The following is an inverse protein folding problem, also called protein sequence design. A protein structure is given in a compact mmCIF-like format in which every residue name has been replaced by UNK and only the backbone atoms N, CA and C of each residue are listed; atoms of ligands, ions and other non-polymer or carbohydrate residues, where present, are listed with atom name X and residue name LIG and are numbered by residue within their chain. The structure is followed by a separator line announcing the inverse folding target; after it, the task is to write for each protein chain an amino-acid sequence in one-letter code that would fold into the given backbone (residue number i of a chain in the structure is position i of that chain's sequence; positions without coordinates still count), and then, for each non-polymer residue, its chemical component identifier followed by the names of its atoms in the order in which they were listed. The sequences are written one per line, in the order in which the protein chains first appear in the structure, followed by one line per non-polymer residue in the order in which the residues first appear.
data_IF_406340753498
#
_entry.id   IF_406340753498
#
_cell.length_a   1.000
_cell.length_b   1.000
_cell.length_c   1.000
_cell.angle_alpha   90.00
_cell.angle_beta   90.00
_cell.angle_gamma   90.00
#
_symmetry.space_group_name_H-M   'P 1'
#
loop_
_entity.id
_entity.type
_entity.pdbx_description
1 polymer ?
#
# COMPACT_ATOMS: atom_id res chain seq x y z
N UNK A 1 30.45 6.85 -13.60
CA UNK A 1 28.24 6.96 -14.19
C UNK A 1 27.84 7.05 -13.29
N UNK A 2 26.74 7.74 -12.47
CA UNK A 2 26.34 8.06 -11.51
C UNK A 2 25.58 6.79 -11.75
N UNK A 3 25.00 5.97 -10.59
CA UNK A 3 23.77 4.71 -10.76
C UNK A 3 22.52 5.54 -10.95
N UNK A 4 21.63 5.61 -12.29
CA UNK A 4 20.26 5.90 -12.27
C UNK A 4 19.17 5.12 -11.89
N UNK A 5 18.79 6.21 -10.72
CA UNK A 5 17.60 5.44 -10.27
C UNK A 5 16.44 5.44 -10.40
N UNK A 6 16.12 3.84 -10.28
CA UNK A 6 14.98 3.03 -11.18
C UNK A 6 13.66 2.79 -9.92
N UNK A 7 12.97 3.99 -10.08
CA UNK A 7 11.97 3.84 -9.42
C UNK A 7 10.69 2.41 -8.93
N UNK A 8 11.11 1.27 -10.29
CA UNK A 8 9.95 0.42 -10.31
C UNK A 8 10.72 -0.92 -9.37
N UNK A 9 12.31 -0.79 -9.23
CA UNK A 9 13.14 -2.18 -9.09
C UNK A 9 13.58 -1.70 -7.93
N UNK A 10 13.62 -0.54 -7.17
CA UNK A 10 14.45 0.09 -6.24
C UNK A 10 14.10 -0.60 -4.77
N UNK A 11 15.15 -1.23 -4.51
CA UNK A 11 14.87 -1.83 -3.20
C UNK A 11 15.02 -0.33 -1.96
N UNK A 12 14.82 -0.60 -0.74
CA UNK A 12 14.71 0.13 0.73
C UNK A 12 16.27 0.93 0.66
N UNK A 13 17.12 0.36 0.66
CA UNK A 13 18.24 0.26 0.67
C UNK A 13 19.19 1.26 -0.19
N UNK A 14 18.65 0.52 -2.03
CA UNK A 14 18.93 1.98 -3.16
C UNK A 14 18.05 3.55 -2.47
N UNK A 15 16.94 3.11 -1.85
CA UNK A 15 16.19 4.71 -1.53
C UNK A 15 17.05 5.17 -0.68
N UNK A 16 17.28 4.49 0.41
CA UNK A 16 18.33 5.13 1.32
C UNK A 16 19.52 5.73 0.95
N UNK A 17 20.12 5.00 -0.18
CA UNK A 17 21.36 5.58 -0.32
C UNK A 17 21.03 6.18 -1.25
N UNK A 18 19.88 6.78 -2.32
CA UNK A 18 20.09 7.73 -3.05
C UNK A 18 19.67 9.73 -1.90
N UNK A 19 18.96 8.73 -1.20
CA UNK A 19 18.51 10.33 -0.15
C UNK A 19 20.25 10.84 0.98
N UNK A 20 20.85 9.41 0.99
CA UNK A 20 21.95 10.09 2.00
C UNK A 20 22.91 10.71 0.71
N UNK A 21 22.88 10.48 -0.48
CA UNK A 21 23.40 10.93 -1.93
C UNK A 21 22.81 12.24 -2.03
N UNK A 22 21.64 12.86 -0.83
CA UNK A 22 20.96 14.24 -2.07
C UNK A 22 20.30 13.87 -3.69
N UNK A 23 20.61 12.69 -3.78
CA UNK A 23 20.23 12.08 -5.43
C UNK A 23 18.48 12.17 -5.48
N UNK A 24 17.94 12.14 -4.34
CA UNK A 24 16.46 12.07 -3.94
C UNK A 24 16.24 12.42 -2.90
N UNK A 25 14.97 12.93 -2.95
CA UNK A 25 14.21 13.43 -1.62
C UNK A 25 12.93 12.49 -1.29
N UNK A 26 12.21 12.57 -0.16
CA UNK A 26 10.98 11.92 0.33
C UNK A 26 9.80 12.73 -0.40
N UNK A 27 9.91 14.07 -0.55
CA UNK A 27 9.13 14.91 -1.54
C UNK A 27 8.89 14.43 -2.81
N UNK A 28 9.99 14.20 -3.40
CA UNK A 28 10.28 13.60 -4.94
C UNK A 28 10.03 12.18 -5.04
N UNK A 29 10.28 11.32 -4.30
CA UNK A 29 10.05 9.63 -4.16
C UNK A 29 8.46 9.88 -4.04
N UNK A 30 7.85 10.26 -3.33
CA UNK A 30 6.45 10.47 -3.14
C UNK A 30 5.71 10.96 -4.26
N UNK A 31 6.04 11.95 -4.90
CA UNK A 31 5.53 12.69 -6.01
C UNK A 31 6.26 11.43 -7.64
N UNK A 32 7.21 10.71 -7.35
CA UNK A 32 6.95 9.61 -8.33
C UNK A 32 6.50 8.39 -8.01
N UNK A 33 5.84 7.68 -6.94
CA UNK A 33 4.51 7.10 -6.64
C UNK A 33 3.46 7.38 -6.94
N UNK A 34 3.21 8.97 -6.43
CA UNK A 34 1.80 9.88 -7.28
C UNK A 34 2.02 9.36 -8.56
N UNK A 35 2.65 10.13 -9.19
CA UNK A 35 2.44 10.04 -11.01
C UNK A 35 2.36 8.44 -11.09
N UNK A 36 2.68 7.72 -10.71
CA UNK A 36 2.30 6.20 -11.10
C UNK A 36 0.91 5.69 -10.94
N UNK A 37 0.81 5.69 -9.77
CA UNK A 37 -0.56 5.59 -8.96
C UNK A 37 -1.79 6.50 -9.94
N UNK A 38 -1.17 7.78 -10.19
CA UNK A 38 -2.34 8.67 -11.80
C UNK A 38 -2.46 8.03 -13.01
N UNK A 39 -1.39 7.01 -13.21
CA UNK A 39 -1.07 6.57 -14.53
C UNK A 39 -1.40 4.87 -14.26
N UNK A 40 -1.94 4.45 -13.66
CA UNK A 40 -2.05 2.87 -13.51
C UNK A 40 -3.24 2.66 -12.68
N UNK A 41 -3.80 3.54 -12.09
CA UNK A 41 -4.30 2.64 -10.59
C UNK A 41 -6.46 2.87 -11.48
N UNK A 42 -6.16 3.51 -12.21
CA UNK A 42 -7.63 3.68 -12.68
C UNK A 42 -8.01 2.34 -13.77
N UNK A 43 -6.66 1.22 -13.55
CA UNK A 43 -7.13 0.08 -14.52
C UNK A 43 -6.62 -0.93 -13.39
N UNK A 44 -6.20 -1.05 -12.36
CA UNK A 44 -5.27 -1.81 -11.06
C UNK A 44 -6.51 -1.65 -10.06
N UNK A 45 -7.03 -0.46 -9.78
CA UNK A 45 -7.99 -0.64 -8.66
C UNK A 45 -7.57 -1.17 -6.99
N UNK A 46 -6.52 -0.90 -6.69
CA UNK A 46 -5.04 -1.21 -5.63
C UNK A 46 -5.56 -0.67 -4.42
N UNK A 47 -6.21 0.72 -4.29
CA UNK A 47 -6.42 1.56 -3.55
C UNK A 47 -7.88 2.33 -3.37
N UNK A 48 -7.96 2.19 -2.25
CA UNK A 48 -9.42 2.50 -1.45
C UNK A 48 -9.08 4.21 -1.39
N UNK A 49 -8.59 4.74 -0.62
CA UNK A 49 -7.74 5.59 -0.25
C UNK A 49 -6.52 6.48 -0.42
N UNK A 50 -5.94 7.47 -1.28
CA UNK A 50 -5.10 8.39 -1.18
C UNK A 50 -4.88 8.83 -0.36
N UNK A 51 -3.71 9.31 0.53
CA UNK A 51 -3.70 10.55 1.45
C UNK A 51 -3.35 11.64 0.89
N UNK A 52 -4.13 13.00 0.82
CA UNK A 52 -3.99 13.91 0.68
C UNK A 52 -2.67 14.99 1.11
N UNK A 53 -2.49 14.30 2.32
CA UNK A 53 -1.58 15.29 2.66
C UNK A 53 -0.30 14.48 2.75
N UNK A 54 -0.07 13.34 1.63
CA UNK A 54 1.22 12.41 2.08
C UNK A 54 2.46 13.51 1.36
N UNK A 55 2.15 14.05 0.43
CA UNK A 55 3.32 14.92 -0.02
C UNK A 55 3.94 15.89 0.85
N UNK A 56 2.86 17.08 1.42
CA UNK A 56 2.70 17.65 2.98
C UNK A 56 3.85 17.05 3.74
N UNK A 57 3.60 16.01 3.82
CA UNK A 57 4.47 15.10 5.04
C UNK A 57 5.63 14.69 4.53
N UNK A 58 6.00 14.51 3.63
CA UNK A 58 7.05 13.94 2.53
C UNK A 58 8.08 15.59 3.06
N UNK A 59 7.38 16.56 2.30
CA UNK A 59 8.66 18.09 2.61
C UNK A 59 8.80 18.38 3.82
N UNK A 60 7.88 17.96 4.99
CA UNK A 60 8.29 18.25 6.22
C UNK A 60 9.10 17.07 6.91
N UNK A 61 9.33 16.24 6.53
CA UNK A 61 10.61 14.77 6.59
C UNK A 61 11.53 15.18 5.85
N UNK A 62 11.41 15.82 4.92
CA UNK A 62 12.57 16.34 4.06
C UNK A 62 13.50 17.56 4.76
N UNK A 63 12.51 17.81 5.18
CA UNK A 63 12.71 19.83 6.46
C UNK A 63 13.41 18.79 7.84
N UNK A 64 13.09 18.05 8.11
CA UNK A 64 13.40 17.10 9.49
C UNK A 64 14.79 16.09 9.22
N UNK A 65 14.87 15.64 7.93
CA UNK A 65 16.49 15.27 7.84
C UNK A 65 17.30 15.95 7.83
N UNK A 66 16.85 17.26 7.13
CA UNK A 66 18.38 18.61 7.05
C UNK A 66 18.60 18.51 8.17
N UNK A 67 17.19 18.82 9.45
CA UNK A 67 17.78 19.52 10.67
C UNK A 67 18.42 18.43 11.71
N UNK A 68 18.02 17.41 11.92
CA UNK A 68 17.93 16.69 13.12
C UNK A 68 18.08 15.42 12.33
N UNK A 69 18.24 14.72 11.09
CA UNK A 69 18.76 13.37 10.44
C UNK A 69 17.31 12.20 10.57
N UNK A 70 17.89 11.27 9.43
CA UNK A 70 16.39 10.53 10.18
C UNK A 70 15.92 9.48 10.86
N UNK A 71 15.22 9.81 11.42
CA UNK A 71 14.59 8.57 12.83
C UNK A 71 14.89 7.31 12.17
N UNK A 72 14.93 6.81 11.23
CA UNK A 72 14.66 5.17 10.79
C UNK A 72 15.30 5.06 9.34
N UNK A 73 15.23 3.82 9.18
CA UNK A 73 15.77 3.10 7.42
C UNK A 73 14.13 4.21 6.62
N UNK A 74 13.27 4.06 7.44
CA UNK A 74 11.71 3.98 6.69
C UNK A 74 11.17 5.50 6.79
N UNK A 75 12.77 6.40 7.03
CA UNK A 75 11.93 7.84 6.91
C UNK A 75 11.81 8.75 6.11
N UNK A 76 10.69 9.18 5.69
CA UNK A 76 10.54 9.86 4.17
C UNK A 76 10.33 8.60 2.98
N UNK A 77 9.78 7.25 4.00
CA UNK A 77 9.61 6.32 2.95
C UNK A 77 7.90 5.86 2.79
N UNK A 78 7.32 5.91 1.62
CA UNK A 78 6.29 6.05 1.38
C UNK A 78 5.46 4.17 1.97
N UNK A 79 3.74 4.19 2.52
CA UNK A 79 3.95 2.84 3.11
C UNK A 79 2.26 3.05 2.48
N UNK A 80 2.10 1.76 1.95
CA UNK A 80 0.85 1.57 1.57
C UNK A 80 -0.22 0.96 2.57
N UNK A 81 -1.04 0.74 3.52
CA UNK A 81 -1.80 0.19 4.42
C UNK A 81 -2.97 -0.46 4.38
N UNK A 82 -2.88 -1.89 4.48
CA UNK A 82 -4.36 -2.38 3.98
C UNK A 82 -6.02 -1.42 4.95
N UNK A 83 -7.01 -1.45 4.10
CA UNK A 83 -7.70 -0.44 4.46
C UNK A 83 -8.44 -1.20 5.55
N UNK A 84 -8.32 -2.00 6.41
CA UNK A 84 -8.65 -2.72 7.81
C UNK A 84 -7.50 -2.25 9.00
N UNK A 85 -6.41 -1.34 8.42
CA UNK A 85 -5.41 -0.68 9.11
C UNK A 85 -5.98 0.65 10.06
N UNK A 86 -6.08 1.01 11.34
CA UNK A 86 -6.87 2.02 11.62
C UNK A 86 -5.76 3.23 11.27
N UNK A 87 -6.63 4.36 11.16
CA UNK A 87 -5.57 5.36 10.93
C UNK A 87 -6.30 6.89 11.28
N UNK A 88 -6.04 7.75 11.92
CA UNK A 88 -6.98 8.44 12.45
C UNK A 88 -6.76 9.72 11.42
N UNK A 89 -6.47 10.04 10.52
CA UNK A 89 -6.62 11.12 9.34
C UNK A 89 -7.33 10.20 8.20
N UNK A 90 -7.20 9.16 7.74
CA UNK A 90 -7.79 8.65 6.57
C UNK A 90 -8.92 7.40 7.37
N UNK A 91 -10.29 7.30 6.22
CA UNK A 91 -10.65 6.21 6.52
C UNK A 91 -10.41 4.98 6.45
N UNK A 92 -10.95 3.73 7.37
CA UNK A 92 -10.85 2.42 7.38
C UNK A 92 -12.30 2.10 7.37
N UNK A 93 -12.33 1.27 6.29
CA UNK A 93 -13.87 0.55 5.79
C UNK A 93 -13.65 -0.90 5.70
N UNK A 94 -12.85 -1.40 5.74
CA UNK A 94 -12.29 -3.14 5.86
C UNK A 94 -12.97 -2.99 3.80
N UNK A 95 -13.13 -2.38 3.53
CA UNK A 95 -13.44 -1.85 1.63
C UNK A 95 -15.18 -2.33 1.59
N UNK A 96 -16.06 -1.90 2.64
CA UNK A 96 -17.03 -1.93 2.81
C UNK A 96 -17.89 -1.02 2.62
N UNK A 97 -18.93 -0.25 2.12
CA UNK A 97 -20.13 1.05 1.89
C UNK A 97 -20.71 0.98 3.24
N UNK A 98 -20.85 0.55 4.23
CA UNK A 98 -21.76 0.51 5.53
C UNK A 98 -20.44 1.07 6.60
N UNK A 99 -19.47 1.69 5.90
CA UNK A 99 -18.04 2.08 6.61
C UNK A 99 -17.31 3.36 5.84
N UNK A 100 -18.14 3.50 5.20
CA UNK A 100 -17.92 4.72 4.13
C UNK A 100 -16.91 5.88 4.59
N UNK A 101 -16.61 6.71 4.85
CA UNK A 101 -15.58 7.67 5.58
C UNK A 101 -16.21 7.56 7.24
N UNK A 102 -15.68 6.08 7.54
CA UNK A 102 -15.37 5.71 9.24
C UNK A 102 -14.24 6.05 9.16
N UNK A 103 -13.79 7.10 9.86
CA UNK A 103 -12.66 7.27 10.41
C UNK A 103 -12.54 7.57 11.88
N UNK A 104 -11.29 6.78 12.27
CA UNK A 104 -10.92 5.82 13.47
C UNK A 104 -10.19 7.33 14.36
N UNK A 105 -10.86 7.41 16.11
CA UNK A 105 -9.96 8.31 16.83
C UNK A 105 -8.65 8.48 16.78
N UNK A 106 -7.93 7.08 16.55
CA UNK A 106 -6.36 7.27 16.59
C UNK A 106 -6.06 6.25 15.77
N UNK A 107 -4.71 6.01 15.53
CA UNK A 107 -3.72 5.26 14.73
C UNK A 107 -4.07 3.80 15.36
N UNK A 108 -3.88 2.95 14.30
CA UNK A 108 -3.41 1.26 14.93
C UNK A 108 -2.38 1.32 15.59
N UNK A 109 -1.84 0.95 16.75
CA UNK A 109 -0.75 0.68 16.88
C UNK A 109 0.84 0.70 16.18
N UNK A 110 0.52 0.14 14.93
CA UNK A 110 1.56 -0.34 13.89
C UNK A 110 1.83 0.90 12.95
N UNK A 111 0.58 1.69 13.09
CA UNK A 111 0.18 3.01 11.85
C UNK A 111 1.14 4.35 12.66
N UNK A 112 0.24 3.97 14.15
CA UNK A 112 1.66 4.98 14.80
C UNK A 112 3.52 4.53 15.11
N UNK A 113 3.53 3.32 15.07
CA UNK A 113 5.03 2.94 15.14
C UNK A 113 5.65 3.35 13.53
N UNK A 114 4.76 3.52 12.83
CA UNK A 114 5.57 3.48 11.14
C UNK A 114 5.93 5.02 10.44
N UNK A 115 4.64 6.18 11.73
CA UNK A 115 4.80 7.62 11.93
C UNK A 115 6.01 7.95 12.46
N UNK A 116 5.87 7.22 14.11
CA UNK A 116 7.42 7.72 14.72
C UNK A 116 8.40 6.90 14.07
N UNK A 117 8.63 5.93 13.17
CA UNK A 117 9.70 5.63 12.40
C UNK A 117 10.36 6.59 11.10
N UNK A 118 8.85 7.73 10.60
CA UNK A 118 9.52 8.65 9.69
C UNK A 118 8.76 8.36 8.57
N UNK A 119 7.91 7.73 8.37
CA UNK A 119 7.00 6.38 7.52
C UNK A 119 5.83 7.93 6.99
N UNK A 120 5.94 8.06 5.65
CA UNK A 120 4.59 8.52 4.90
C UNK A 120 3.51 7.36 4.86
N UNK A 121 2.50 7.37 5.44
CA UNK A 121 1.22 6.82 5.01
C UNK A 121 0.97 7.26 3.97
N UNK A 122 1.21 6.43 2.57
CA UNK A 122 0.52 7.08 0.86
C UNK A 122 -0.63 6.49 0.93
N UNK A 123 -1.52 5.78 1.53
CA UNK A 123 -3.17 5.63 1.62
C UNK A 123 -3.52 3.98 2.48
N UNK A 124 -4.65 3.62 1.99
CA UNK A 124 -5.75 2.98 2.65
C UNK A 124 -5.70 1.91 1.23
N UNK A 125 -4.90 0.51 1.22
CA UNK A 125 -4.87 -0.37 -0.05
C UNK A 125 -6.05 -1.16 -0.10
N UNK A 126 -6.84 -1.54 -1.19
CA UNK A 126 -8.36 -2.39 -1.78
C UNK A 126 -7.88 -3.84 -0.60
N UNK A 127 -8.81 -4.31 -0.48
CA UNK A 127 -8.69 -5.95 0.20
C UNK A 127 -10.05 -6.61 -0.31
N UNK A 128 -9.91 -7.57 -0.12
CA UNK A 128 -11.60 -8.69 0.03
C UNK A 128 -11.89 -8.02 1.44
N UNK A 129 -13.60 -7.66 1.08
CA UNK A 129 -14.42 -6.86 2.03
C UNK A 129 -14.53 -8.04 3.00
N UNK A 130 -14.44 -7.00 4.26
CA UNK A 130 -13.80 -7.56 6.34
C UNK A 130 -12.99 -8.85 5.83
N UNK A 131 -11.66 -8.64 5.04
CA UNK A 131 -10.96 -9.52 4.96
C UNK A 131 -10.86 -11.03 4.14
N UNK A 132 -12.22 -11.14 3.87
CA UNK A 132 -12.84 -12.39 3.22
C UNK A 132 -13.55 -13.42 4.61
N UNK A 133 -14.19 -12.36 5.16
CA UNK A 133 -15.28 -13.07 6.16
C UNK A 133 -16.44 -12.78 6.24
N UNK A 134 -16.73 -12.48 4.67
CA UNK A 134 -18.51 -11.73 4.78
C UNK A 134 -19.39 -13.09 4.08
N UNK A 135 -18.80 -13.88 3.26
CA UNK A 135 -19.47 -15.04 2.56
C UNK A 135 -18.79 -15.77 1.94
N UNK A 136 -19.51 -16.94 1.93
CA UNK A 136 -19.18 -18.39 0.95
C UNK A 136 -19.16 -17.73 -0.13
N UNK A 137 -17.88 -18.12 -0.95
CA UNK A 137 -17.43 -18.05 -2.14
C UNK A 137 -17.39 -16.45 -2.55
N UNK A 138 -16.86 -15.74 -1.30
CA UNK A 138 -16.54 -14.59 -2.43
C UNK A 138 -15.32 -14.39 -2.95
N UNK A 139 -15.55 -13.78 -4.25
CA UNK A 139 -14.32 -13.04 -5.19
C UNK A 139 -13.39 -12.59 -4.43
N UNK A 140 -11.93 -13.57 -4.50
CA UNK A 140 -10.90 -12.69 -3.73
C UNK A 140 -10.55 -11.49 -4.56
N UNK A 141 -9.92 -10.21 -4.18
CA UNK A 141 -9.95 -8.79 -3.99
C UNK A 141 -11.01 -7.91 -4.31
N UNK A 142 -12.09 -8.56 -4.33
CA UNK A 142 -13.55 -7.69 -4.10
C UNK A 142 -14.09 -7.75 -2.75
N UNK A 143 -14.83 -6.00 -2.92
CA UNK A 143 -15.40 -5.55 -2.24
C UNK A 143 -16.76 -4.11 -2.76
N UNK A 144 -17.40 -4.43 -1.89
CA UNK A 144 -19.18 -3.50 -1.74
C UNK A 144 -18.31 -1.69 -2.02
N UNK A 145 -17.02 -1.35 -1.89
CA UNK A 145 -16.82 0.25 -1.64
C UNK A 145 -15.44 0.21 -2.76
N UNK A 146 -15.02 -0.50 -2.99
CA UNK A 146 -14.00 -0.37 -4.14
C UNK A 146 -14.27 -1.13 -5.41
N UNK A 147 -15.12 -2.35 -5.65
CA UNK A 147 -15.19 -3.20 -6.60
C UNK A 147 -13.89 -4.14 -6.81
N UNK A 148 -13.75 -5.07 -7.98
CA UNK A 148 -12.75 -5.49 -7.92
C UNK A 148 -10.82 -4.85 -7.99
N UNK A 149 -10.31 -5.34 -7.01
CA UNK A 149 -8.62 -5.19 -7.16
C UNK A 149 -7.97 -6.02 -8.59
N UNK A 150 -7.46 -5.72 -9.32
CA UNK A 150 -6.84 -6.12 -10.36
C UNK A 150 -5.37 -7.14 -10.49
N UNK A 151 -5.17 -7.96 -10.70
CA UNK A 151 -3.83 -8.32 -10.80
C UNK A 151 -2.73 -7.40 -11.92
N UNK A 152 -1.51 -6.79 -11.46
CA UNK A 152 -0.84 -5.91 -12.45
C UNK A 152 -0.31 -6.62 -13.96
N UNK A 153 0.24 -8.79 -13.74
CA UNK A 153 1.00 -9.42 -14.49
C UNK A 153 -0.61 -9.44 -15.98
N UNK A 154 -1.59 -9.45 -15.60
CA UNK A 154 -3.02 -9.08 -16.56
C UNK A 154 -4.22 -8.50 -16.05
N UNK A 155 -4.27 -7.22 -15.94
CA UNK A 155 -5.29 -6.07 -15.39
C UNK A 155 -6.72 -5.92 -16.46
N UNK A 156 -6.81 -7.51 -17.06
CA UNK A 156 -8.48 -7.27 -17.74
C UNK A 156 -9.18 -8.05 -16.68
N UNK A 157 -10.67 -7.82 -16.75
CA UNK A 157 -11.42 -8.31 -16.52
C UNK A 157 -11.98 -10.13 -17.43
N UNK A 158 -12.07 -10.94 -17.04
CA UNK A 158 -12.76 -12.37 -16.98
C UNK A 158 -13.71 -12.07 -18.00
N UNK A 159 -13.50 -12.89 -19.26
CA UNK A 159 -14.80 -11.83 -20.68
C UNK A 159 -15.77 -12.95 -20.32
N UNK A 160 -17.01 -12.72 -20.35
CA UNK A 160 -17.77 -13.26 -20.14
C UNK A 160 -18.28 -13.58 -18.48
N UNK A 161 -17.66 -12.81 -17.62
CA UNK A 161 -17.41 -12.37 -15.88
C UNK A 161 -18.13 -11.50 -15.46
N UNK A 162 -18.04 -11.38 -14.19
CA UNK A 162 -18.72 -10.52 -13.29
C UNK A 162 -18.01 -9.29 -12.98
N UNK A 163 -17.19 -9.17 -14.07
CA UNK A 163 -16.25 -7.83 -13.89
C UNK A 163 -14.54 -8.64 -13.19
N UNK A 164 -14.99 -9.94 -12.72
CA UNK A 164 -13.73 -10.08 -11.94
C UNK A 164 -12.18 -9.97 -12.46
N UNK A 165 -11.39 -10.01 -12.26
CA UNK A 165 -10.14 -10.56 -12.73
C UNK A 165 -9.63 -11.70 -14.03
N UNK A 166 -9.26 -11.91 -15.13
CA UNK A 166 -8.31 -12.89 -15.69
C UNK A 166 -7.32 -13.32 -14.10
N UNK A 167 -6.83 -12.83 -14.21
CA UNK A 167 -5.90 -13.37 -13.14
C UNK A 167 -6.04 -12.38 -11.57
N UNK A 168 -6.43 -13.70 -10.71
CA UNK A 168 -6.94 -13.24 -8.75
C UNK A 168 -5.72 -12.90 -8.72
N UNK A 169 -6.01 -11.48 -7.95
CA UNK A 169 -5.01 -10.95 -7.15
C UNK A 169 -4.20 -11.60 -5.88
N UNK A 170 -5.12 -12.28 -5.79
CA UNK A 170 -5.14 -13.31 -4.28
C UNK A 170 -5.67 -12.58 -3.44
N UNK A 171 -5.75 -12.82 -2.25
CA UNK A 171 -6.92 -12.18 -1.06
C UNK A 171 -6.34 -12.49 0.24
N UNK A 172 -7.04 -11.55 1.40
CA UNK A 172 -7.53 -10.73 1.14
C UNK A 172 -6.99 -9.46 1.41
N UNK A 173 -5.36 -9.60 1.23
CA UNK A 173 -4.75 -8.12 1.06
C UNK A 173 -4.45 -8.04 -0.21
N UNK A 174 -5.34 -7.99 -1.17
CA UNK A 174 -5.32 -8.11 -2.63
C UNK A 174 -4.39 -6.77 -3.01
N UNK A 175 -5.33 -5.62 -2.85
CA UNK A 175 -4.35 -3.74 -2.99
C UNK A 175 -3.00 -3.83 -2.75
N UNK A 176 -1.99 -4.13 -1.29
CA UNK A 176 -1.27 -4.25 -0.47
C UNK A 176 -0.17 -4.65 -1.42
N UNK A 177 -0.43 -6.59 -1.84
CA UNK A 177 -0.13 -6.93 -3.01
C UNK A 177 0.37 -6.60 -4.34
N UNK A 178 -0.47 -6.16 -5.05
CA UNK A 178 -0.98 -5.99 -6.60
C UNK A 178 0.02 -3.79 -6.59
N UNK A 179 -0.08 -3.56 -5.57
CA UNK A 179 0.42 -2.12 -5.39
C UNK A 179 1.86 -2.35 -5.34
N UNK A 180 2.40 -2.95 -4.55
CA UNK A 180 3.70 -3.38 -4.62
C UNK A 180 4.08 -3.80 -5.80
N UNK A 181 3.84 -5.18 -6.38
CA UNK A 181 3.77 -5.86 -7.75
C UNK A 181 4.03 -5.07 -8.88
N UNK A 182 3.00 -3.72 -8.79
CA UNK A 182 3.23 -2.17 -10.02
C UNK A 182 4.34 -1.37 -9.30
N UNK A 183 4.41 -1.58 -8.35
CA UNK A 183 5.71 -0.19 -8.24
C UNK A 183 4.76 0.88 -7.62
N UNK A 184 4.05 1.15 -7.60
CA UNK A 184 2.88 1.84 -6.67
C UNK A 184 3.15 2.51 -5.68
N UNK A 185 3.95 1.54 -4.22
CA UNK A 185 4.29 1.88 -3.64
C UNK A 185 6.17 0.84 -3.26
N UNK A 186 6.53 1.60 -2.48
CA UNK A 186 8.04 0.40 -2.15
C UNK A 186 7.64 -0.55 -1.31
N UNK A 187 6.64 -0.38 -0.33
CA UNK A 187 6.55 -1.63 0.77
C UNK A 187 5.28 -1.35 1.27
N UNK A 188 4.29 -2.21 1.81
CA UNK A 188 3.20 -2.43 2.23
C UNK A 188 2.63 -3.17 3.47
N UNK A 189 1.73 -2.83 4.27
CA UNK A 189 1.05 -3.79 5.48
C UNK A 189 0.24 -4.37 5.18
N UNK A 190 -0.10 -6.19 4.79
CA UNK A 190 -1.07 -6.75 5.24
C UNK A 190 -1.58 -7.00 6.49
N UNK A 191 -3.40 -7.79 5.97
CA UNK A 191 -2.91 -8.72 7.53
C UNK A 191 -3.61 -9.84 7.00
N UNK A 192 -3.39 -10.85 7.86
CA UNK A 192 -3.32 -11.97 7.78
C UNK A 192 -4.07 -12.95 9.11
N UNK A 193 -5.16 -13.82 8.54
CA UNK A 193 -5.67 -14.91 9.51
C UNK A 193 -5.30 -16.23 9.02
N UNK A 194 -5.83 -16.19 7.44
CA UNK A 194 -4.87 -17.69 7.24
C UNK A 194 -5.08 -17.29 5.49
N UNK A 195 -3.22 -17.11 5.12
CA UNK A 195 -3.11 -16.98 3.89
C UNK A 195 -3.37 -15.34 3.38
N UNK A 196 -4.14 -14.90 4.07
CA UNK A 196 -4.40 -13.39 4.00
C UNK A 196 -3.05 -12.66 3.11
N UNK A 197 -1.95 -12.37 3.58
CA UNK A 197 -0.48 -11.96 3.21
C UNK A 197 0.42 -12.53 2.18
N UNK A 198 0.42 -14.13 2.41
CA UNK A 198 0.79 -15.40 1.97
C UNK A 198 0.15 -15.94 0.71
N UNK A 199 -0.89 -15.43 0.09
CA UNK A 199 -1.74 -16.05 -1.01
C UNK A 199 -1.59 -14.67 -1.97
N UNK A 200 -2.01 -13.40 -1.64
CA UNK A 200 -1.95 -12.55 -2.85
C UNK A 200 -0.61 -11.87 -3.28
N UNK A 201 0.55 -12.17 -1.77
CA UNK A 201 2.09 -11.72 -2.26
C UNK A 201 2.73 -12.93 -3.52
N UNK A 202 2.18 -14.51 -3.43
CA UNK A 202 2.01 -15.75 -4.11
C UNK A 202 1.75 -15.06 -5.74
N UNK A 203 0.62 -14.67 -5.91
CA UNK A 203 -0.15 -14.48 -6.93
C UNK A 203 0.18 -12.86 -7.70
N UNK A 204 1.03 -12.24 -6.93
CA UNK A 204 1.54 -10.90 -7.32
C UNK A 204 2.91 -10.93 -7.19
N UNK A 205 3.12 -12.08 -6.74
CA UNK A 205 5.10 -12.01 -7.39
C UNK A 205 5.70 -11.33 -6.35
N UNK A 206 4.98 -11.48 -5.21
CA UNK A 206 5.97 -9.91 -4.52
C UNK A 206 6.43 -11.18 -3.13
N UNK A 207 7.22 -10.80 -2.29
CA UNK A 207 7.32 -11.17 -0.58
C UNK A 207 6.10 -10.64 -0.27
N UNK A 208 5.58 -11.94 1.14
CA UNK A 208 4.80 -11.74 1.80
C UNK A 208 5.58 -12.50 3.17
N UNK A 209 5.52 -11.82 4.00
CA UNK A 209 5.99 -12.20 5.60
C UNK A 209 4.66 -12.35 6.75
N UNK A 210 4.24 -13.56 6.98
CA UNK A 210 3.12 -13.29 8.11
C UNK A 210 4.56 -14.11 9.31
N UNK A 211 3.95 -12.71 10.15
CA UNK A 211 4.61 -13.28 11.33
C UNK A 211 4.27 -14.47 12.44
N UNK A 212 5.06 -15.03 13.54
CA UNK A 212 4.38 -15.18 14.72
C UNK A 212 3.24 -14.45 14.87
N UNK A 213 2.10 -15.01 15.27
CA UNK A 213 1.59 -14.33 16.16
C UNK A 213 1.71 -13.68 17.19
N UNK A 214 1.55 -12.45 17.72
CA UNK A 214 2.20 -11.50 19.02
C UNK A 214 3.37 -10.98 18.60
N UNK A 215 4.16 -11.10 17.83
CA UNK A 215 5.13 -10.35 17.46
C UNK A 215 5.20 -8.66 17.12
N UNK A 216 4.21 -8.73 16.22
CA UNK A 216 3.27 -7.54 15.59
C UNK A 216 1.48 -7.74 16.07
#
# INVERSE_FOLDING_TARGET
MAATFSLTNASLADINNAFDQNALTSASLTQLYLNRIDAYEGQLNNFVTLNPKALETAIALDTERQVSGPRSLLHGIPVLLKDNIDTFDLPTTAGSVALEGSIPPDDAFIADQLRDAGAIILGKASLTEFANFLTTGMPAGYSSLNGYTFNPYNPFPLEGGDGRPVLSPGGSSAGSAAAVAASLVPISIGTETSGSILSPANQNSVVGIKPTVGLV
#
